data_IF_218357695021
#
_entry.id   IF_218357695021
#
_cell.length_a   1.000
_cell.length_b   1.000
_cell.length_c   1.000
_cell.angle_alpha   90.00
_cell.angle_beta   90.00
_cell.angle_gamma   90.00
#
_symmetry.space_group_name_H-M   'P 1'
#
loop_
_entity.id
_entity.type
_entity.pdbx_description
1 polymer ?
#
# COMPACT_ATOMS: atom_id res chain seq x y z
N UNK A 1 22.09 -7.03 -7.68
CA UNK A 1 23.40 -6.19 -8.41
C UNK A 1 22.61 -5.81 -9.43
N UNK A 2 22.25 -4.46 -9.50
CA UNK A 2 21.04 -3.96 -10.54
C UNK A 2 19.47 -3.52 -10.25
N UNK A 3 20.26 -2.13 -10.17
CA UNK A 3 18.68 -1.48 -10.09
C UNK A 3 18.29 -1.17 -11.69
N UNK A 4 17.05 -2.01 -11.25
CA UNK A 4 16.12 -1.40 -13.12
C UNK A 4 15.37 0.08 -13.09
N UNK A 5 16.07 1.00 -13.60
CA UNK A 5 15.44 2.03 -13.96
C UNK A 5 14.58 2.38 -14.77
N UNK A 6 12.94 2.21 -14.91
CA UNK A 6 12.51 2.27 -16.44
C UNK A 6 12.50 3.71 -16.95
N UNK A 7 12.03 3.84 -18.25
CA UNK A 7 12.53 4.69 -19.11
C UNK A 7 11.18 5.79 -18.88
N UNK A 8 10.11 5.79 -18.19
CA UNK A 8 9.14 6.83 -18.50
C UNK A 8 9.04 7.35 -17.48
N UNK A 9 9.66 7.20 -16.19
CA UNK A 9 9.20 8.11 -15.02
C UNK A 9 10.89 7.92 -14.26
N UNK A 10 11.37 9.04 -14.41
CA UNK A 10 12.72 9.23 -13.17
C UNK A 10 12.63 9.50 -11.72
N UNK A 11 11.37 8.81 -11.25
CA UNK A 11 11.77 8.57 -9.76
C UNK A 11 11.66 6.67 -9.94
N UNK A 12 12.81 6.41 -8.91
CA UNK A 12 12.98 5.19 -8.43
C UNK A 12 11.46 4.89 -7.78
N UNK A 13 10.61 3.66 -8.52
CA UNK A 13 8.99 3.40 -7.70
C UNK A 13 9.32 2.44 -6.61
N UNK A 14 9.90 2.79 -5.36
CA UNK A 14 9.85 2.63 -4.26
C UNK A 14 8.25 2.23 -3.76
N UNK A 15 7.55 1.72 -4.29
CA UNK A 15 6.19 1.08 -3.65
C UNK A 15 6.48 1.48 -2.14
N UNK A 16 5.35 2.55 -1.42
CA UNK A 16 4.91 2.92 -0.21
C UNK A 16 4.50 1.51 0.27
N UNK A 17 4.91 0.97 1.47
CA UNK A 17 3.89 0.30 1.62
C UNK A 17 3.42 -1.04 1.58
N UNK A 18 4.27 -2.26 2.11
CA UNK A 18 4.65 -3.22 2.48
C UNK A 18 5.76 -3.52 3.39
N UNK A 19 5.40 -4.37 4.58
CA UNK A 19 6.48 -4.59 5.29
C UNK A 19 6.89 -5.13 4.77
N UNK A 20 8.48 -5.08 4.39
CA UNK A 20 9.51 -5.93 3.84
C UNK A 20 9.49 -5.78 2.23
N UNK A 21 10.43 -5.05 1.92
CA UNK A 21 11.28 -5.84 0.81
C UNK A 21 12.97 -6.89 1.32
N UNK A 22 11.65 -7.76 2.48
CA UNK A 22 12.36 -8.99 2.61
C UNK A 22 12.57 -9.95 1.19
N UNK A 23 13.68 -9.95 0.50
CA UNK A 23 14.49 -11.17 0.45
C UNK A 23 15.71 -11.32 0.23
N UNK A 24 15.91 -10.01 -0.39
CA UNK A 24 17.87 -9.32 -0.88
C UNK A 24 18.20 -8.22 -0.25
N UNK A 25 17.55 -7.36 0.07
CA UNK A 25 18.51 -5.79 0.29
C UNK A 25 17.73 -5.05 1.67
N UNK A 26 17.52 -6.09 2.34
CA UNK A 26 17.63 -5.42 4.27
C UNK A 26 15.86 -4.56 4.59
N UNK A 27 15.65 -3.74 5.43
CA UNK A 27 14.20 -3.21 5.69
C UNK A 27 14.67 -1.50 5.01
N UNK A 28 13.91 -1.33 4.29
CA UNK A 28 14.04 0.17 3.73
C UNK A 28 12.83 1.00 5.06
N UNK A 29 12.85 2.08 5.22
CA UNK A 29 12.07 3.18 5.75
C UNK A 29 11.57 3.57 4.39
N UNK A 30 10.25 4.26 5.33
CA UNK A 30 10.06 5.71 4.02
C UNK A 30 10.55 6.95 4.00
N UNK A 31 10.81 7.11 2.86
CA UNK A 31 11.44 8.11 2.01
C UNK A 31 10.97 9.87 2.26
N UNK A 32 11.64 10.67 2.58
CA UNK A 32 11.51 11.84 3.31
C UNK A 32 12.43 12.71 2.71
N UNK A 33 12.14 13.72 1.92
CA UNK A 33 12.88 14.90 0.97
C UNK A 33 13.76 13.84 0.53
N UNK A 34 13.40 13.00 -0.06
CA UNK A 34 14.76 12.25 -1.02
C UNK A 34 15.61 11.35 -0.69
N UNK A 35 15.54 11.87 0.78
CA UNK A 35 16.14 10.83 1.64
C UNK A 35 15.54 8.95 1.66
N UNK A 36 16.46 8.28 1.55
CA UNK A 36 15.94 6.52 1.82
C UNK A 36 16.81 6.02 3.18
N UNK A 37 16.10 5.77 4.25
CA UNK A 37 16.67 5.36 5.36
C UNK A 37 16.77 3.77 5.28
N UNK A 38 17.61 2.77 4.88
CA UNK A 38 17.92 1.16 4.77
C UNK A 38 18.79 0.99 5.78
N UNK A 39 18.37 -0.33 6.56
CA UNK A 39 18.74 -0.77 7.26
C UNK A 39 19.48 -2.55 6.77
N UNK A 40 20.49 -3.12 6.22
CA UNK A 40 20.83 -4.17 6.07
C UNK A 40 21.57 -4.56 6.28
N UNK A 41 21.21 -5.95 7.11
CA UNK A 41 21.66 -6.47 8.03
C UNK A 41 22.43 -6.30 9.19
N UNK A 42 23.65 -5.28 9.25
CA UNK A 42 24.28 -4.76 10.26
C UNK A 42 24.65 -3.45 10.02
N UNK A 43 24.10 -3.22 8.90
CA UNK A 43 24.52 -1.60 8.12
C UNK A 43 23.28 -0.93 8.44
N UNK A 44 23.16 0.31 9.11
CA UNK A 44 22.25 1.01 8.56
C UNK A 44 22.54 2.41 7.85
N UNK A 45 21.90 2.99 7.01
CA UNK A 45 22.91 3.96 5.96
C UNK A 45 21.29 4.91 5.96
N UNK A 46 21.88 6.24 5.57
CA UNK A 46 20.71 7.44 5.16
C UNK A 46 21.63 7.47 3.67
N UNK A 47 20.56 7.27 2.42
CA UNK A 47 20.82 7.46 1.26
C UNK A 47 20.28 8.82 0.90
N UNK A 48 21.10 9.70 -0.54
CA UNK A 48 19.99 11.11 -0.97
C UNK A 48 19.74 9.88 -2.02
N UNK A 49 18.80 9.86 -2.24
CA UNK A 49 18.00 9.31 -3.87
C UNK A 49 18.31 10.52 -5.06
N UNK A 50 18.53 11.50 -4.94
CA UNK A 50 18.07 12.83 -5.79
C UNK A 50 19.65 12.85 -6.23
N UNK A 51 20.93 12.75 -5.38
CA UNK A 51 22.23 12.59 -5.68
C UNK A 51 22.63 11.24 -6.26
N UNK A 52 22.15 10.37 -5.62
CA UNK A 52 22.34 8.81 -6.68
C UNK A 52 21.98 7.97 -5.44
N UNK A 53 22.95 6.76 -5.82
CA UNK A 53 22.88 5.62 -4.98
C UNK A 53 23.74 5.80 -3.79
N UNK A 54 25.18 6.84 -3.54
CA UNK A 54 25.72 6.45 -2.44
C UNK A 54 24.87 6.91 -1.20
N UNK A 55 25.70 6.19 -0.28
CA UNK A 55 25.14 6.63 1.26
C UNK A 55 25.60 8.16 1.47
N UNK A 56 25.01 9.13 1.94
CA UNK A 56 25.34 10.04 3.18
C UNK A 56 26.18 9.91 4.24
N UNK A 57 25.69 8.65 4.57
CA UNK A 57 26.28 7.73 5.93
C UNK A 57 26.06 6.56 6.22
N UNK A 58 27.11 5.48 6.78
CA UNK A 58 26.90 3.90 7.22
C UNK A 58 27.35 3.83 8.01
N UNK A 59 26.77 3.31 9.20
CA UNK A 59 26.91 3.00 10.66
C UNK A 59 26.95 1.33 10.90
N UNK A 60 27.84 0.45 11.52
CA UNK A 60 27.25 -0.46 12.02
C UNK A 60 26.30 -0.77 12.85
N UNK A 61 25.50 -1.68 13.47
CA UNK A 61 24.55 -1.94 14.59
C UNK A 61 24.61 -3.19 14.31
N UNK A 62 24.47 -3.92 15.52
CA UNK A 62 24.13 -5.73 15.66
C UNK A 62 22.74 -5.72 14.96
N UNK A 63 23.41 -6.96 14.23
CA UNK A 63 22.22 -7.45 13.33
C UNK A 63 20.86 -8.25 14.23
N UNK A 64 19.89 -7.35 13.84
CA UNK A 64 18.85 -8.17 14.22
C UNK A 64 17.77 -7.91 12.96
N UNK A 65 16.90 -8.81 12.63
CA UNK A 65 15.78 -8.83 11.61
C UNK A 65 14.78 -8.39 12.09
N UNK A 66 14.05 -7.64 12.71
CA UNK A 66 13.43 -7.12 13.15
C UNK A 66 13.40 -5.52 13.49
N UNK A 67 14.20 -5.29 13.06
CA UNK A 67 14.01 -3.53 13.31
C UNK A 67 13.48 -3.04 12.06
N UNK A 68 12.39 -1.76 12.65
CA UNK A 68 11.58 -1.21 11.64
C UNK A 68 12.77 0.36 11.70
N UNK A 69 13.04 0.82 10.44
CA UNK A 69 13.90 2.32 10.45
C UNK A 69 12.83 3.45 10.17
N UNK A 70 12.37 4.75 10.52
CA UNK A 70 12.50 5.69 9.98
C UNK A 70 13.07 7.31 10.04
N UNK A 71 12.86 7.90 8.95
CA UNK A 71 13.74 9.33 9.60
C UNK A 71 12.60 10.13 9.06
N UNK A 72 12.58 11.18 9.89
CA UNK A 72 11.97 12.30 10.18
C UNK A 72 12.37 13.92 9.52
N UNK A 73 13.67 13.51 8.73
CA UNK A 73 14.44 14.87 8.35
C UNK A 73 15.29 15.40 9.34
N UNK A 74 14.86 14.89 10.71
CA UNK A 74 16.35 15.54 11.72
C UNK A 74 17.47 14.33 12.33
N UNK A 75 16.65 12.88 12.06
CA UNK A 75 17.05 11.82 12.79
C UNK A 75 15.97 10.67 12.32
N UNK A 76 17.14 9.56 12.45
CA UNK A 76 16.89 7.94 12.02
C UNK A 76 16.28 7.81 13.23
N UNK A 77 15.43 6.98 13.35
CA UNK A 77 14.81 5.91 14.53
C UNK A 77 15.13 4.32 13.88
N UNK A 78 15.78 3.66 14.86
CA UNK A 78 15.67 1.71 14.71
C UNK A 78 14.76 1.50 15.77
N UNK A 79 13.75 1.37 15.61
CA UNK A 79 12.44 0.61 16.91
C UNK A 79 13.18 -1.15 16.64
N UNK A 80 13.21 -1.56 17.23
CA UNK A 80 13.22 -3.02 17.88
C UNK A 80 11.90 -3.69 18.02
N UNK A 81 11.13 -4.62 16.67
CA UNK A 81 9.84 -4.67 17.10
C UNK A 81 9.64 -6.05 18.42
N UNK A 82 10.67 -6.55 18.82
CA UNK A 82 10.20 -7.33 20.02
C UNK A 82 11.00 -6.85 21.40
N UNK A 83 11.60 -5.84 21.00
CA UNK A 83 12.40 -5.25 22.10
C UNK A 83 11.59 -3.77 22.43
N UNK A 84 10.99 -3.39 23.46
CA UNK A 84 10.38 -2.20 24.27
C UNK A 84 11.36 -1.10 24.01
N UNK A 85 11.91 -1.02 22.77
CA UNK A 85 12.62 0.41 23.03
C UNK A 85 13.30 0.35 21.85
N UNK A 86 13.92 1.62 21.27
CA UNK A 86 14.33 2.68 20.05
C UNK A 86 15.27 3.00 20.44
N UNK A 87 15.92 3.20 19.45
CA UNK A 87 17.59 3.88 19.25
C UNK A 87 17.11 5.09 18.30
N UNK A 88 17.66 6.30 18.65
CA UNK A 88 17.80 7.59 17.72
C UNK A 88 19.46 7.93 17.40
N UNK A 89 19.77 8.16 16.20
CA UNK A 89 20.63 9.07 15.45
C UNK A 89 20.50 9.72 14.45
N UNK A 90 21.62 10.91 14.91
CA UNK A 90 21.51 12.11 13.86
C UNK A 90 21.45 11.71 12.70
N UNK A 91 20.40 12.54 12.00
CA UNK A 91 20.10 12.09 10.57
C UNK A 91 21.53 13.07 9.74
N UNK A 92 21.99 13.92 10.07
CA UNK A 92 23.33 14.77 9.55
C UNK A 92 24.60 13.49 9.02
N UNK A 93 24.67 13.13 9.82
CA UNK A 93 25.82 11.81 10.13
C UNK A 93 26.07 10.42 10.67
N UNK A 94 24.95 9.49 11.20
CA UNK A 94 24.21 8.34 11.60
C UNK A 94 25.17 8.80 13.60
N UNK A 95 25.35 9.65 14.16
CA UNK A 95 25.77 9.44 15.32
C UNK A 95 24.56 8.86 16.34
N UNK A 96 24.83 7.87 17.06
CA UNK A 96 23.93 7.63 17.97
C UNK A 96 24.04 8.65 19.05
N UNK A 97 23.07 8.60 19.06
CA UNK A 97 22.55 9.86 20.41
C UNK A 97 22.39 9.00 21.77
N UNK A 98 21.24 8.48 21.24
CA UNK A 98 20.43 7.64 23.20
C UNK A 98 19.73 6.37 22.61
N UNK A 99 19.26 5.53 23.47
CA UNK A 99 18.49 4.73 23.22
C UNK A 99 16.94 5.10 24.19
N UNK A 100 15.90 4.95 24.11
CA UNK A 100 14.23 5.29 24.33
C UNK A 100 13.89 3.76 24.82
N UNK A 101 12.91 3.57 25.87
CA UNK A 101 11.95 2.86 25.99
C UNK A 101 10.56 3.39 25.42
N UNK A 102 10.09 2.38 24.27
CA UNK A 102 8.55 2.71 24.09
C UNK A 102 7.39 2.82 25.29
N UNK A 103 6.39 3.00 24.87
CA UNK A 103 5.28 3.00 25.57
C UNK A 103 4.88 1.11 25.96
N UNK A 104 4.15 0.51 26.94
CA UNK A 104 3.78 -0.47 26.33
C UNK A 104 2.96 -0.58 25.58
N UNK A 105 2.91 -2.17 24.90
CA UNK A 105 2.32 -2.01 22.99
C UNK A 105 2.39 -3.47 23.09
N UNK A 106 1.41 -4.35 22.56
CA UNK A 106 2.03 -6.03 21.92
C UNK A 106 2.80 -5.82 20.17
N UNK A 107 2.49 -4.48 19.63
CA UNK A 107 3.03 -4.68 18.16
C UNK A 107 3.12 -3.49 17.96
N UNK A 108 4.20 -3.03 16.86
CA UNK A 108 4.06 -1.83 16.09
C UNK A 108 3.11 -1.62 14.84
N UNK A 109 2.48 -1.28 14.39
CA UNK A 109 1.92 -1.26 13.44
C UNK A 109 2.10 -0.42 12.23
N UNK A 110 3.08 0.49 12.59
CA UNK A 110 3.01 1.54 11.12
C UNK A 110 4.13 2.77 11.72
N UNK A 111 4.89 3.35 11.17
CA UNK A 111 5.73 4.61 11.20
C UNK A 111 5.44 5.72 10.24
N UNK A 112 5.23 6.99 10.65
CA UNK A 112 4.73 7.73 10.71
C UNK A 112 5.79 9.32 10.46
N UNK A 113 6.96 9.59 9.49
CA UNK A 113 7.99 10.33 10.16
C UNK A 113 8.22 9.77 11.75
N UNK A 114 8.49 11.23 12.75
CA UNK A 114 8.41 10.67 14.29
C UNK A 114 7.14 9.85 14.75
N UNK A 115 6.50 9.53 14.69
CA UNK A 115 5.00 9.09 15.09
C UNK A 115 5.41 7.37 14.67
N UNK A 116 5.30 6.70 15.93
CA UNK A 116 5.12 5.19 16.11
C UNK A 116 3.56 5.10 16.56
N UNK A 117 2.92 4.61 15.58
CA UNK A 117 1.66 3.76 15.65
C UNK A 117 1.70 2.46 16.39
N UNK A 118 1.17 2.50 17.52
CA UNK A 118 1.39 1.52 18.73
C UNK A 118 0.28 0.81 19.03
N UNK A 119 0.23 -0.54 19.27
CA UNK A 119 -1.11 -1.67 19.33
C UNK A 119 -0.56 -2.33 20.55
N UNK A 120 -1.93 -1.59 21.45
CA UNK A 120 -2.24 -2.00 22.96
C UNK A 120 -3.25 -3.00 23.48
N UNK A 121 -3.25 -4.50 23.20
CA UNK A 121 -4.33 -5.41 23.44
C UNK A 121 -4.78 -5.02 24.46
N UNK A 122 -6.42 -5.14 24.74
CA UNK A 122 -6.89 -4.64 26.27
C UNK A 122 -7.53 -6.15 26.16
N UNK A 123 -8.12 -7.13 24.66
CA UNK A 123 -8.90 -8.66 25.52
C UNK A 123 -8.73 -9.26 23.96
N UNK A 124 -8.97 -10.46 23.87
CA UNK A 124 -9.32 -10.86 22.94
C UNK A 124 -10.25 -10.50 21.70
N UNK A 125 -10.70 -9.25 21.81
CA UNK A 125 -11.76 -8.94 20.92
C UNK A 125 -11.46 -7.34 20.78
N UNK A 126 -10.94 -6.59 21.69
CA UNK A 126 -10.64 -5.17 21.96
C UNK A 126 -9.32 -4.95 21.68
N UNK A 127 -8.98 -3.20 21.35
CA UNK A 127 -7.69 -2.91 21.83
C UNK A 127 -7.51 -1.33 21.59
N UNK A 128 -6.72 -0.68 22.15
CA UNK A 128 -5.93 0.75 21.58
C UNK A 128 -5.26 0.64 20.74
N UNK A 129 -4.92 1.89 19.17
CA UNK A 129 -3.93 2.04 18.95
C UNK A 129 -3.62 3.29 19.76
N UNK A 130 -2.36 3.76 19.57
CA UNK A 130 -1.45 4.46 20.09
C UNK A 130 -0.58 5.84 19.37
N UNK A 131 -0.89 6.84 18.85
CA UNK A 131 0.33 7.46 18.74
C UNK A 131 1.24 7.96 19.58
N UNK A 132 2.57 7.55 19.36
CA UNK A 132 3.70 7.86 19.74
C UNK A 132 4.81 8.52 19.41
N UNK A 133 4.59 9.94 19.95
CA UNK A 133 6.12 10.75 19.33
C UNK A 133 7.47 10.48 19.99
N UNK A 134 7.94 9.94 19.01
CA UNK A 134 9.47 9.51 19.33
C UNK A 134 10.53 10.72 19.81
N UNK A 135 10.32 11.61 19.13
CA UNK A 135 11.12 12.88 18.51
C UNK A 135 10.65 13.63 20.38
N UNK A 136 9.64 13.62 20.77
CA UNK A 136 9.65 14.31 22.23
C UNK A 136 9.19 13.32 23.64
N UNK A 137 8.61 12.14 23.18
CA UNK A 137 8.19 11.18 24.17
C UNK A 137 7.02 11.33 24.46
N UNK A 138 6.19 11.37 23.86
CA UNK A 138 4.95 11.83 24.41
C UNK A 138 3.82 11.67 23.35
N UNK A 139 2.91 10.33 24.25
CA UNK A 139 1.31 10.06 23.82
C UNK A 139 0.71 11.31 23.43
N UNK A 140 0.53 11.29 21.58
CA UNK A 140 -0.04 12.37 21.83
C UNK A 140 -1.59 11.87 21.40
N UNK A 141 -2.02 10.89 21.35
CA UNK A 141 -3.50 10.42 21.30
C UNK A 141 -3.46 8.68 21.00
N UNK A 142 -5.20 8.47 21.54
CA UNK A 142 -5.25 6.67 21.81
C UNK A 142 -6.63 6.85 21.03
N UNK A 143 -6.88 5.84 20.08
CA UNK A 143 -8.11 4.87 19.64
C UNK A 143 -8.85 4.03 20.46
N UNK A 144 -9.61 3.56 20.96
CA UNK A 144 -10.27 2.74 20.55
C UNK A 144 -10.75 1.89 19.84
N UNK A 145 -10.49 0.47 19.70
CA UNK A 145 -10.43 -0.38 18.64
C UNK A 145 -10.62 -1.61 18.75
N UNK A 146 -11.81 -2.23 17.47
CA UNK A 146 -11.69 -3.74 17.71
C UNK A 146 -10.20 -4.85 17.41
N UNK A 147 -10.22 -6.07 18.20
CA UNK A 147 -9.06 -6.51 17.69
C UNK A 147 -8.91 -7.34 15.84
N UNK A 148 -9.99 -5.98 14.73
CA UNK A 148 -9.68 -6.75 13.62
C UNK A 148 -9.61 -5.28 12.91
N UNK A 149 -8.27 -5.27 13.16
CA UNK A 149 -8.10 -3.83 12.54
C UNK A 149 -7.15 -4.00 11.40
N UNK A 150 -6.52 -3.12 10.16
CA UNK A 150 -6.03 -3.31 9.35
C UNK A 150 -5.76 -1.40 9.26
N UNK A 151 -4.35 -1.35 8.59
CA UNK A 151 -4.13 0.49 8.38
C UNK A 151 -3.02 0.40 7.26
N UNK A 152 -3.73 1.14 6.29
CA UNK A 152 -2.83 1.85 5.47
C UNK A 152 -2.31 3.53 5.50
N UNK A 153 -1.02 3.91 4.51
CA UNK A 153 -0.94 4.95 4.44
C UNK A 153 -1.98 5.71 3.14
N UNK A 154 -2.53 6.82 3.09
CA UNK A 154 -3.16 7.57 2.07
C UNK A 154 -1.82 8.67 1.52
N UNK A 155 -0.86 9.00 2.07
CA UNK A 155 -0.18 10.11 1.34
C UNK A 155 1.01 10.14 3.05
N UNK A 156 2.02 11.32 2.62
CA UNK A 156 2.87 11.53 3.50
C UNK A 156 2.88 11.75 4.96
N UNK A 157 1.42 12.41 5.04
CA UNK A 157 0.81 12.60 6.21
C UNK A 157 -0.34 11.80 6.60
N UNK A 158 -0.95 11.25 5.79
CA UNK A 158 -2.35 11.02 6.62
C UNK A 158 -2.43 9.16 6.84
N UNK A 159 -3.49 8.79 7.44
CA UNK A 159 -3.67 7.08 7.26
C UNK A 159 -4.85 7.14 7.32
N UNK A 160 -5.65 5.55 6.79
CA UNK A 160 -6.51 5.54 7.02
C UNK A 160 -6.59 3.81 8.08
N UNK A 161 -7.41 3.60 8.85
CA UNK A 161 -7.61 2.47 9.29
C UNK A 161 -8.97 1.90 9.49
N UNK A 162 -8.80 0.40 9.05
CA UNK A 162 -10.27 -0.03 8.79
C UNK A 162 -10.53 -0.76 9.90
N UNK A 163 -11.29 -0.62 10.83
CA UNK A 163 -11.93 -0.91 11.89
C UNK A 163 -13.38 -2.45 11.20
N UNK A 164 -12.88 -3.53 11.37
CA UNK A 164 -13.60 -4.35 10.46
C UNK A 164 -14.97 -4.83 11.58
N UNK A 165 -15.09 -4.81 12.87
CA UNK A 165 -16.05 -4.91 14.09
C UNK A 165 -16.58 -4.43 13.90
N UNK A 166 -16.19 -2.79 13.89
CA UNK A 166 -17.23 -1.01 13.89
C UNK A 166 -17.62 -0.97 12.75
N UNK A 167 -17.04 -1.48 11.32
CA UNK A 167 -17.44 -1.41 10.01
C UNK A 167 -17.24 -0.15 9.68
N UNK A 168 -16.08 0.69 9.39
CA UNK A 168 -16.02 1.78 9.93
C UNK A 168 -14.19 1.97 9.36
N UNK A 169 -14.25 3.16 8.18
CA UNK A 169 -12.67 3.13 8.13
C UNK A 169 -12.45 5.10 8.55
N UNK A 170 -11.19 5.39 9.37
CA UNK A 170 -11.14 6.31 10.26
C UNK A 170 -10.22 7.13 9.03
N UNK A 171 -10.41 7.98 8.51
CA UNK A 171 -8.83 8.49 8.24
C UNK A 171 -8.41 9.80 9.23
N UNK A 172 -6.90 9.48 9.58
CA UNK A 172 -6.35 9.74 10.32
C UNK A 172 -5.06 10.88 9.93
N UNK A 173 -4.68 11.93 10.73
CA UNK A 173 -3.37 12.42 11.04
C UNK A 173 -3.01 12.57 11.58
N UNK A 174 -1.84 11.33 11.66
CA UNK A 174 -1.13 10.80 13.08
C UNK A 174 -0.33 11.91 14.10
N UNK A 175 0.00 12.86 13.55
CA UNK A 175 0.75 13.78 14.11
C UNK A 175 -0.21 14.83 15.30
N UNK A 176 -1.65 14.96 14.71
CA UNK A 176 -2.55 15.56 15.76
C UNK A 176 -2.89 14.79 17.13
N UNK A 177 -3.34 15.85 17.66
CA UNK A 177 -3.39 15.17 19.30
C UNK A 177 -4.91 15.08 18.97
N UNK A 178 -5.87 15.57 18.42
CA UNK A 178 -7.25 14.93 17.91
C UNK A 178 -6.73 14.39 16.70
N UNK A 179 -6.57 12.90 16.57
CA UNK A 179 -6.40 12.65 15.16
C UNK A 179 -6.88 11.91 13.96
N UNK A 180 -8.37 11.99 14.50
CA UNK A 180 -9.45 11.16 13.71
C UNK A 180 -9.54 12.67 13.18
N UNK A 181 -9.74 12.41 11.63
CA UNK A 181 -10.22 14.00 10.76
C UNK A 181 -11.32 13.94 10.09
N UNK A 182 -12.16 12.66 9.51
CA UNK A 182 -13.11 12.09 9.61
C UNK A 182 -13.38 10.97 9.65
N UNK A 183 -14.68 9.89 9.73
CA UNK A 183 -14.76 8.68 9.46
C UNK A 183 -15.86 8.46 8.12
N UNK A 184 -15.66 7.34 7.79
CA UNK A 184 -16.97 6.96 6.53
C UNK A 184 -17.41 5.16 6.53
N UNK A 185 -18.51 5.13 7.35
CA UNK A 185 -18.89 3.51 7.24
C UNK A 185 -18.65 3.14 5.80
N UNK A 186 -18.53 1.67 6.60
CA UNK A 186 -17.42 0.71 5.40
C UNK A 186 -18.81 -0.52 5.64
N UNK A 187 -19.02 -1.36 4.45
CA UNK A 187 -19.56 -2.81 4.25
C UNK A 187 -18.71 -3.48 5.23
N UNK A 188 -19.57 -4.42 5.73
CA UNK A 188 -19.81 -5.61 6.41
C UNK A 188 -18.27 -6.46 5.84
N UNK A 189 -17.34 -6.64 6.18
CA UNK A 189 -16.42 -7.91 5.56
C UNK A 189 -15.69 -8.74 6.56
N UNK A 190 -15.39 -9.98 6.32
CA UNK A 190 -14.22 -10.28 6.55
C UNK A 190 -12.48 -10.27 6.49
N UNK A 191 -12.76 -9.16 5.64
CA UNK A 191 -11.09 -8.57 4.70
C UNK A 191 -10.33 -8.06 5.75
N UNK A 192 -9.41 -8.18 5.90
CA UNK A 192 -7.56 -8.06 6.29
C UNK A 192 -7.25 -7.11 6.02
N UNK A 193 -6.97 -6.42 4.76
CA UNK A 193 -6.07 -5.70 3.78
C UNK A 193 -6.54 -4.65 3.62
N UNK A 194 -6.12 -3.72 3.44
CA UNK A 194 -7.03 -2.38 3.40
C UNK A 194 -5.89 -1.65 1.89
N UNK A 195 -6.13 -0.86 0.76
CA UNK A 195 -5.15 -0.62 0.14
C UNK A 195 -6.13 0.64 -0.66
N UNK A 196 -5.48 1.83 -0.93
CA UNK A 196 -6.05 3.22 -1.30
C UNK A 196 -5.08 3.39 -2.07
N UNK A 197 -5.90 4.27 -3.21
CA UNK A 197 -5.43 4.79 -4.33
C UNK A 197 -6.20 6.30 -4.07
N UNK A 198 -5.46 7.46 -5.26
CA UNK A 198 -6.14 8.37 -4.98
C UNK A 198 -6.16 9.56 -6.23
N UNK A 199 -7.14 10.14 -6.32
CA UNK A 199 -6.95 11.76 -7.21
C UNK A 199 -7.24 12.93 -6.83
N UNK A 200 -7.39 13.92 -7.55
CA UNK A 200 -7.87 14.91 -7.12
C UNK A 200 -9.08 14.76 -6.37
N UNK A 201 -10.55 14.22 -6.44
CA UNK A 201 -10.94 14.24 -6.03
C UNK A 201 -11.95 13.45 -5.17
N UNK A 202 -11.24 12.17 -5.21
CA UNK A 202 -11.38 11.06 -4.48
C UNK A 202 -10.73 10.23 -4.04
N UNK A 203 -11.22 9.72 -2.67
CA UNK A 203 -10.14 8.43 -2.64
C UNK A 203 -10.70 6.99 -2.68
N UNK A 204 -9.94 6.01 -3.28
CA UNK A 204 -10.42 4.81 -3.40
C UNK A 204 -9.65 3.85 -2.61
N UNK A 205 -10.74 3.32 -1.97
CA UNK A 205 -10.49 2.63 -1.17
C UNK A 205 -10.58 1.36 -1.51
N UNK A 206 -10.31 0.22 -1.47
CA UNK A 206 -10.13 -1.24 -1.51
C UNK A 206 -10.30 -2.03 -0.67
N UNK A 207 -10.78 -2.65 0.30
CA UNK A 207 -11.29 -3.50 1.35
C UNK A 207 -11.29 -5.28 0.73
N UNK A 208 -9.72 -5.89 1.13
CA UNK A 208 -9.72 -7.06 0.52
C UNK A 208 -9.54 -8.01 1.41
N UNK A 209 -9.99 -9.10 0.76
CA UNK A 209 -10.19 -10.50 1.40
C UNK A 209 -9.27 -11.71 0.64
N UNK A 210 -8.99 -12.62 1.10
CA UNK A 210 -8.12 -13.48 0.71
C UNK A 210 -9.16 -14.38 0.24
N UNK A 211 -9.26 -14.34 -1.57
CA UNK A 211 -9.88 -15.21 -2.31
C UNK A 211 -10.02 -16.78 -2.17
N UNK A 212 -11.68 -16.75 -2.02
CA UNK A 212 -11.77 -18.30 -1.32
C UNK A 212 -11.60 -19.45 -2.29
N UNK A 213 -11.54 -19.41 -4.27
CA UNK A 213 -11.34 -20.44 -4.87
C UNK A 213 -10.39 -20.34 -5.46
N UNK A 214 -9.64 -18.99 -6.06
CA UNK A 214 -9.15 -18.80 -7.32
C UNK A 214 -7.93 -18.25 -6.99
N UNK A 215 -6.97 -18.42 -7.16
CA UNK A 215 -5.30 -17.39 -6.53
C UNK A 215 -4.98 -16.46 -7.74
N UNK A 216 -5.66 -15.12 -8.26
CA UNK A 216 -5.14 -14.57 -8.68
C UNK A 216 -3.45 -14.09 -9.28
N UNK A 217 -3.20 -14.97 -10.65
CA UNK A 217 -1.99 -14.49 -11.08
C UNK A 217 -1.81 -13.01 -11.87
N UNK A 218 -0.46 -12.60 -11.61
CA UNK A 218 -0.50 -11.59 -12.49
C UNK A 218 -0.58 -11.31 -13.87
N UNK A 219 -1.13 -10.36 -14.27
CA UNK A 219 -2.07 -10.15 -16.05
C UNK A 219 -0.20 -9.73 -16.30
N UNK A 220 0.31 -8.96 -16.01
CA UNK A 220 1.71 -8.08 -16.66
C UNK A 220 2.58 -9.05 -16.06
N UNK A 221 3.85 -8.39 -15.97
CA UNK A 221 5.14 -8.66 -15.59
C UNK A 221 5.49 -8.28 -14.04
N UNK A 222 4.93 -7.44 -13.61
CA UNK A 222 4.70 -6.31 -12.56
C UNK A 222 3.63 -7.23 -11.55
N UNK A 223 3.72 -7.35 -10.25
CA UNK A 223 2.38 -7.80 -9.51
C UNK A 223 2.20 -7.15 -9.05
N UNK A 224 0.49 -6.50 -8.70
CA UNK A 224 0.20 -5.14 -7.94
C UNK A 224 -0.61 -6.34 -7.10
N UNK A 225 -0.97 -5.32 -6.00
CA UNK A 225 -2.14 -5.99 -4.74
C UNK A 225 -3.29 -6.75 -5.07
N UNK A 226 -3.10 -8.16 -4.66
CA UNK A 226 -4.22 -8.47 -4.63
C UNK A 226 -6.02 -8.22 -4.57
N UNK A 227 -7.05 -8.13 -4.84
CA UNK A 227 -8.45 -7.25 -4.99
C UNK A 227 -9.63 -8.36 -5.17
N UNK A 228 -10.33 -8.25 -3.86
CA UNK A 228 -10.94 -9.15 -3.82
C UNK A 228 -11.53 -8.70 -2.52
N UNK A 229 -13.19 -8.19 -3.04
CA UNK A 229 -14.09 -7.38 -1.74
C UNK A 229 -14.53 -6.22 -2.43
N UNK A 230 -15.32 -5.32 -1.74
CA UNK A 230 -15.24 -3.75 -2.08
C UNK A 230 -14.71 -2.79 -1.85
N UNK A 231 -14.87 -2.01 -2.85
CA UNK A 231 -14.00 -1.12 -3.48
C UNK A 231 -15.01 0.19 -3.30
N UNK A 232 -14.78 1.19 -2.20
CA UNK A 232 -15.38 2.61 -2.03
C UNK A 232 -14.68 3.68 -2.49
N UNK A 233 -15.09 4.61 -3.15
CA UNK A 233 -15.35 6.29 -3.68
C UNK A 233 -15.17 7.16 -2.74
N UNK A 234 -14.80 7.43 -2.15
CA UNK A 234 -14.59 8.56 -1.01
C UNK A 234 -14.59 9.82 -1.90
N UNK A 235 -15.47 11.33 -1.37
CA UNK A 235 -15.31 12.23 -1.88
C UNK A 235 -14.56 12.74 -1.31
N UNK A 236 -13.35 13.94 -1.36
CA UNK A 236 -12.00 14.82 -0.52
C UNK A 236 -12.81 16.05 -0.33
N UNK A 237 -14.17 16.55 -1.09
CA UNK A 237 -14.68 17.53 -0.76
C UNK A 237 -16.07 17.32 0.16
N UNK A 238 -16.43 16.58 0.20
CA UNK A 238 -17.85 15.79 0.98
C UNK A 238 -17.40 14.86 2.09
N UNK A 239 -16.49 14.50 2.44
CA UNK A 239 -15.96 13.13 2.84
C UNK A 239 -16.88 11.92 2.98
N UNK A 240 -17.61 11.65 2.24
CA UNK A 240 -18.93 10.73 1.71
C UNK A 240 -18.52 9.97 0.85
N UNK A 241 -19.06 8.53 1.25
CA UNK A 241 -19.13 7.69 0.10
C UNK A 241 -19.61 8.31 -0.83
N UNK A 242 -18.84 7.92 -2.27
CA UNK A 242 -19.76 8.50 -3.88
C UNK A 242 -20.52 7.59 -4.20
N UNK A 243 -19.40 6.26 -4.26
CA UNK A 243 -19.94 5.22 -5.15
C UNK A 243 -19.81 3.96 -4.17
N UNK A 244 -19.73 2.46 -4.57
CA UNK A 244 -19.45 1.11 -4.02
C UNK A 244 -19.43 0.09 -5.01
N UNK A 245 -18.45 -0.49 -5.37
CA UNK A 245 -18.26 -1.86 -6.24
C UNK A 245 -17.67 -2.94 -5.72
N UNK A 246 -18.37 -4.22 -6.31
CA UNK A 246 -17.16 -5.58 -5.77
C UNK A 246 -16.56 -5.86 -6.59
N UNK A 247 -15.43 -6.26 -6.48
CA UNK A 247 -14.23 -6.76 -6.94
C UNK A 247 -13.71 -8.03 -7.06
N UNK A 248 -14.07 -8.99 -7.85
CA UNK A 248 -13.65 -10.65 -7.25
C UNK A 248 -12.44 -10.85 -8.12
N UNK A 249 -11.77 -11.23 -7.08
CA UNK A 249 -10.20 -12.38 -7.44
C UNK A 249 -9.80 -11.75 -8.81
N UNK A 250 -9.23 -10.43 -8.86
CA UNK A 250 -8.47 -9.65 -9.68
C UNK A 250 -7.03 -9.34 -8.48
N UNK A 251 -6.21 -8.09 -9.39
CA UNK A 251 -5.20 -7.74 -8.95
C UNK A 251 -4.88 -5.88 -9.61
N UNK A 252 -4.32 -5.52 -8.97
CA UNK A 252 -4.26 -3.68 -9.02
C UNK A 252 -3.21 -3.72 -9.75
N UNK A 253 -3.46 -3.07 -10.76
CA UNK A 253 -2.43 -3.66 -12.24
C UNK A 253 -1.24 -1.73 -11.97
N UNK A 254 -0.28 -2.26 -11.24
CA UNK A 254 0.83 -0.89 -10.89
C UNK A 254 1.13 -0.25 -11.83
N UNK A 255 1.65 1.24 -11.18
CA UNK A 255 2.02 2.23 -12.11
C UNK A 255 0.71 2.91 -12.81
N UNK A 256 -0.15 3.06 -12.28
CA UNK A 256 -1.53 3.83 -13.40
C UNK A 256 -1.48 5.07 -12.74
N UNK A 257 -1.46 5.72 -14.11
CA UNK A 257 -1.62 7.06 -13.74
C UNK A 257 -2.87 7.31 -12.66
N UNK A 258 -2.41 8.37 -11.67
CA UNK A 258 -3.54 8.79 -10.84
C UNK A 258 -4.72 9.97 -11.96
N UNK A 259 -4.21 10.23 -13.11
CA UNK A 259 -5.51 10.94 -14.53
C UNK A 259 -6.02 9.74 -14.89
N UNK A 260 -6.02 8.81 -14.79
CA UNK A 260 -7.03 8.26 -15.85
C UNK A 260 -8.52 8.12 -15.39
N UNK A 261 -9.40 8.27 -16.45
CA UNK A 261 -10.86 8.42 -15.85
C UNK A 261 -11.37 7.03 -15.27
N UNK A 262 -10.32 5.68 -15.34
CA UNK A 262 -10.91 4.81 -14.73
C UNK A 262 -9.93 4.10 -13.80
N UNK A 263 -10.48 3.47 -12.87
CA UNK A 263 -9.84 2.13 -12.58
C UNK A 263 -9.78 0.84 -12.87
N UNK A 264 -8.08 0.35 -13.10
CA UNK A 264 -8.08 -0.84 -13.89
C UNK A 264 -7.10 -2.13 -12.96
N UNK A 265 -8.01 -3.24 -13.31
CA UNK A 265 -7.61 -4.09 -12.49
C UNK A 265 -7.36 -5.56 -13.42
N UNK A 266 -6.99 -6.74 -13.39
CA UNK A 266 -6.34 -7.97 -13.87
C UNK A 266 -5.77 -8.88 -13.25
N UNK A 267 -6.15 -9.95 -14.04
CA UNK A 267 -5.51 -11.33 -13.50
C UNK A 267 -5.69 -11.95 -14.40
N UNK A 268 -4.48 -13.20 -14.37
CA UNK A 268 -4.52 -14.56 -14.66
C UNK A 268 -5.71 -15.57 -13.93
N UNK A 269 -6.78 -16.09 -14.09
CA UNK A 269 -7.70 -16.55 -13.24
C UNK A 269 -7.55 -17.71 -13.87
N UNK A 270 -6.81 -19.08 -13.04
CA UNK A 270 -6.90 -20.74 -13.18
C UNK A 270 -7.97 -20.98 -12.36
N UNK A 271 -8.68 -21.36 -13.40
CA UNK A 271 -10.29 -22.32 -13.44
C UNK A 271 -9.55 -23.51 -13.90
N UNK A 272 -10.49 -24.54 -12.95
CA UNK A 272 -10.67 -26.22 -13.14
C UNK A 272 -11.62 -26.41 -13.83
N UNK A 273 -11.48 -27.16 -15.14
CA UNK A 273 -12.77 -27.46 -16.07
C UNK A 273 -12.89 -28.89 -16.24
N UNK A 274 -13.33 -29.69 -16.26
CA UNK A 274 -13.34 -31.19 -16.78
C UNK A 274 -12.99 -31.20 -17.90
N UNK A 275 -12.29 -31.81 -18.55
CA UNK A 275 -12.02 -32.33 -20.10
C UNK A 275 -13.09 -32.89 -20.39
N UNK A 276 -12.85 -33.30 -21.81
CA UNK A 276 -13.43 -34.27 -22.48
C UNK A 276 -13.72 -35.50 -21.85
N UNK A 277 -12.33 -35.79 -20.98
CA UNK A 277 -12.69 -37.58 -20.88
C UNK A 277 -12.64 -37.33 -18.98
N UNK A 278 -13.13 -36.10 -18.34
CA UNK A 278 -13.72 -35.38 -17.32
C UNK A 278 -12.69 -35.50 -16.38
N UNK A 279 -11.61 -35.82 -16.90
CA UNK A 279 -10.23 -35.36 -16.18
C UNK A 279 -9.69 -33.82 -15.46
N UNK A 280 -9.53 -33.08 -14.89
CA UNK A 280 -9.43 -31.45 -14.54
C UNK A 280 -8.36 -31.53 -15.19
N UNK A 281 -8.38 -30.40 -16.40
CA UNK A 281 -7.71 -29.47 -17.07
C UNK A 281 -7.72 -27.83 -16.59
N UNK A 282 -6.48 -27.70 -16.28
CA UNK A 282 -6.59 -26.26 -16.12
C UNK A 282 -6.91 -25.26 -17.07
N UNK A 283 -7.95 -24.33 -16.82
CA UNK A 283 -7.68 -23.05 -18.08
C UNK A 283 -7.49 -21.86 -17.60
N UNK A 284 -6.14 -21.12 -17.97
CA UNK A 284 -6.04 -19.92 -17.66
C UNK A 284 -6.25 -18.91 -18.56
N UNK A 285 -7.52 -18.06 -17.67
CA UNK A 285 -8.38 -17.18 -18.63
C UNK A 285 -7.29 -15.87 -18.04
N UNK A 286 -7.28 -14.57 -19.34
CA UNK A 286 -7.13 -13.24 -18.20
C UNK A 286 -8.19 -12.66 -18.59
N UNK A 287 -8.23 -11.91 -17.14
CA UNK A 287 -9.44 -10.98 -17.07
C UNK A 287 -9.16 -9.83 -16.58
N UNK A 288 -9.66 -8.61 -17.24
CA UNK A 288 -9.30 -6.97 -16.61
C UNK A 288 -10.83 -6.83 -16.62
N UNK A 289 -10.70 -5.82 -15.61
CA UNK A 289 -12.02 -4.73 -15.22
C UNK A 289 -11.67 -3.30 -15.25
N UNK A 290 -11.98 -2.45 -15.90
CA UNK A 290 -12.00 -0.94 -15.65
C UNK A 290 -13.22 -0.78 -15.15
N UNK A 291 -13.29 0.28 -13.94
CA UNK A 291 -14.29 0.98 -13.41
C UNK A 291 -13.95 2.36 -13.44
N UNK A 292 -15.43 3.04 -14.03
CA UNK A 292 -15.41 4.32 -14.27
C UNK A 292 -15.02 5.22 -12.89
N UNK A 293 -14.25 6.35 -12.66
CA UNK A 293 -14.10 6.55 -11.45
C UNK A 293 -14.95 7.58 -10.68
N UNK A 294 -15.69 8.19 -11.88
CA UNK A 294 -17.05 8.89 -11.70
C UNK A 294 -17.98 8.31 -10.97
N UNK A 295 -18.45 7.36 -11.56
CA UNK A 295 -19.67 6.53 -11.31
C UNK A 295 -19.22 5.12 -10.61
N UNK A 296 -18.56 4.49 -10.27
CA UNK A 296 -18.62 3.16 -10.24
C UNK A 296 -18.62 2.19 -11.04
N UNK A 297 -19.06 2.54 -12.07
CA UNK A 297 -19.61 1.37 -13.21
C UNK A 297 -19.11 0.60 -14.31
N UNK A 298 -18.70 -0.51 -14.11
CA UNK A 298 -17.59 -1.30 -15.14
C UNK A 298 -17.90 -0.70 -16.50
N UNK A 299 -16.82 -0.58 -17.15
CA UNK A 299 -16.91 0.22 -18.48
C UNK A 299 -16.60 -0.88 -19.58
N UNK A 300 -15.63 -1.87 -19.13
CA UNK A 300 -15.38 -3.08 -19.83
C UNK A 300 -14.99 -4.47 -18.76
N UNK A 301 -15.25 -5.30 -19.52
CA UNK A 301 -14.52 -6.55 -18.88
C UNK A 301 -13.89 -7.00 -20.71
N UNK A 302 -12.46 -7.87 -20.63
CA UNK A 302 -12.25 -8.27 -21.62
C UNK A 302 -12.98 -9.39 -22.27
N UNK A 303 -12.98 -9.27 -23.55
CA UNK A 303 -13.65 -10.12 -24.64
C UNK A 303 -12.77 -11.49 -24.45
N UNK A 304 -13.26 -12.66 -24.04
CA UNK A 304 -12.56 -13.56 -24.28
C UNK A 304 -11.59 -13.89 -24.80
N UNK A 305 -11.55 -13.33 -26.51
CA UNK A 305 -10.49 -13.61 -27.62
C UNK A 305 -8.83 -12.90 -27.04
N UNK A 306 -9.21 -12.08 -26.01
CA UNK A 306 -8.00 -11.57 -25.73
C UNK A 306 -7.27 -12.47 -24.90
N UNK A 307 -5.89 -12.99 -24.45
CA UNK A 307 -5.37 -14.02 -23.81
C UNK A 307 -3.83 -13.51 -23.98
N UNK A 308 -3.28 -13.86 -22.87
CA UNK A 308 -1.98 -14.17 -22.50
C UNK A 308 -1.42 -13.07 -22.02
N UNK A 309 -0.02 -12.60 -21.93
CA UNK A 309 0.80 -11.44 -20.56
C UNK A 309 0.26 -9.92 -21.38
N UNK A 310 -0.22 -9.12 -20.44
CA UNK A 310 0.07 -7.64 -20.69
C UNK A 310 1.68 -7.11 -21.01
N UNK A 311 1.52 -6.95 -22.13
CA UNK A 311 3.37 -6.64 -22.84
C UNK A 311 3.64 -4.99 -22.70
N UNK A 312 1.89 -4.53 -22.96
CA UNK A 312 2.45 -2.47 -23.19
C UNK A 312 0.98 -2.12 -22.54
N UNK A 313 0.91 -0.39 -21.74
CA UNK A 313 -0.30 -0.09 -22.32
C UNK A 313 0.47 1.16 -22.53
N UNK A 314 -0.55 1.87 -23.40
CA UNK A 314 -0.21 3.15 -23.92
C UNK A 314 -1.27 4.17 -24.30
N UNK A 315 -1.14 5.32 -23.46
CA UNK A 315 -2.20 6.18 -23.56
C UNK A 315 -1.96 7.40 -24.50
N UNK A 316 -2.97 7.76 -24.64
CA UNK A 316 -3.06 8.96 -25.87
C UNK A 316 -4.12 10.03 -25.05
N UNK A 317 -3.29 10.58 -23.89
CA UNK A 317 -4.41 11.47 -23.47
C UNK A 317 -4.87 13.09 -24.20
N UNK A 318 -4.32 13.14 -25.51
CA UNK A 318 -4.95 13.95 -26.54
C UNK A 318 -6.38 13.63 -26.54
N UNK A 319 -6.35 12.20 -27.46
CA UNK A 319 -7.32 11.99 -28.05
C UNK A 319 -8.18 10.96 -26.71
N UNK A 320 -7.91 10.56 -25.65
CA UNK A 320 -8.45 9.50 -24.86
C UNK A 320 -8.50 8.74 -25.19
N UNK A 321 -7.76 8.05 -26.03
CA UNK A 321 -7.78 6.76 -26.02
C UNK A 321 -6.78 5.91 -25.47
N UNK A 322 -7.14 4.82 -24.92
CA UNK A 322 -6.42 3.77 -24.06
C UNK A 322 -5.88 2.49 -24.82
N UNK A 323 -4.52 2.33 -24.90
CA UNK A 323 -4.27 0.55 -25.63
C UNK A 323 -3.69 0.07 -24.67
N UNK A 324 -3.73 -1.58 -24.86
CA UNK A 324 -3.57 -2.52 -23.90
C UNK A 324 -3.04 -3.58 -25.52
N UNK A 325 -1.50 -3.59 -25.47
CA UNK A 325 -1.04 -4.91 -26.32
C UNK A 325 -0.61 -6.07 -25.39
N UNK A 326 -1.28 -7.29 -25.68
CA UNK A 326 -1.44 -8.59 -25.02
C UNK A 326 -0.68 -9.51 -26.27
N UNK A 327 -0.23 -10.30 -26.14
CA UNK A 327 0.59 -11.61 -26.83
C UNK A 327 -0.30 -12.06 -27.66
N UNK A 328 -2.11 -11.55 -27.49
CA UNK A 328 -2.59 -12.23 -28.75
C UNK A 328 -3.13 -11.07 -29.16
N UNK A 329 -2.90 -10.02 -29.17
CA UNK A 329 -3.66 -8.65 -29.93
C UNK A 329 -3.57 -7.16 -28.82
N UNK A 330 -4.61 -6.43 -29.41
CA UNK A 330 -4.85 -5.54 -28.59
C UNK A 330 -5.97 -4.88 -28.35
N UNK A 331 -5.97 -4.15 -26.54
CA UNK A 331 -7.56 -3.73 -26.78
C UNK A 331 -7.38 -2.14 -26.88
N UNK A 332 -8.13 -1.53 -27.08
CA UNK A 332 -8.62 0.19 -27.26
C UNK A 332 -9.69 0.51 -26.46
N UNK A 333 -9.87 1.60 -26.21
CA UNK A 333 -10.81 1.97 -24.87
C UNK A 333 -10.79 3.43 -25.24
N UNK A 334 -11.64 4.35 -25.44
CA UNK A 334 -11.72 5.38 -25.58
C UNK A 334 -12.56 6.14 -24.39
N UNK A 335 -11.86 6.98 -23.74
CA UNK A 335 -12.69 7.61 -23.13
C UNK A 335 -13.82 8.64 -23.52
N UNK A 336 -15.21 9.30 -22.70
CA UNK A 336 -15.41 10.10 -23.08
C UNK A 336 -14.72 11.66 -22.11
N UNK A 337 -14.42 12.55 -22.98
CA UNK A 337 -14.07 13.84 -22.71
C UNK A 337 -14.79 14.65 -20.88
N UNK A 338 -13.32 14.77 -20.47
CA UNK A 338 -14.43 15.37 -19.05
C UNK A 338 -14.79 17.10 -19.21
#
# INVERSE_FOLDING_TARGET
KGFFTTPTHNVAGVSMLQIGWQEEAGVMGRIVNGMIPLRDHHLVMLIDGVAGITPLWQVERPESDDHLICYDGSFVYLLDSRDQRYDILRGSDGLFLKSQSLPRHDEIRGLFGSIAVLWDRIDQVSGRLVGYNLSNHEILWSIEVTGSVTMTAIDDRHLALFDAGKNQILFIDPTQTTPVLFEVSAPRTTARDLYIEQDPIHWYVHITQKPAQSIPQNLGLEAGEDINGPILAISKATRKVAWSTEVEALRWIPGQMSSLPFLMYGAKQRTTRPDENGEQSFLTKSQMLLIDKRTGQQILSLPDQITGTLMQFTPDLEKQEYRWDFESGSLTVTGEPE
#
